data_IF_541814946589
#
_entry.id   IF_541814946589
#
_cell.length_a   1.000
_cell.length_b   1.000
_cell.length_c   1.000
_cell.angle_alpha   90.00
_cell.angle_beta   90.00
_cell.angle_gamma   90.00
#
_symmetry.space_group_name_H-M   'P 1'
#
loop_
_entity.id
_entity.type
_entity.pdbx_description
1 polymer ?
#
# COMPACT_ATOMS: atom_id res chain seq x y z
N UNK A 1 -8.29 -25.78 -26.64
CA UNK A 1 -8.91 -24.99 -25.94
C UNK A 1 -8.29 -24.61 -24.21
N UNK A 2 -7.29 -23.45 -24.78
CA UNK A 2 -6.81 -23.33 -22.98
C UNK A 2 -8.02 -22.66 -22.56
N UNK A 3 -8.34 -23.27 -21.20
CA UNK A 3 -9.02 -22.90 -20.10
C UNK A 3 -8.18 -21.22 -19.79
N UNK A 4 -8.63 -20.24 -19.92
CA UNK A 4 -8.02 -19.33 -18.55
C UNK A 4 -7.42 -19.42 -17.53
N UNK A 5 -6.06 -19.65 -17.26
CA UNK A 5 -5.67 -19.73 -16.02
C UNK A 5 -6.08 -18.98 -14.79
N UNK A 6 -6.70 -19.12 -13.81
CA UNK A 6 -6.62 -18.06 -12.46
C UNK A 6 -5.09 -17.70 -12.23
N UNK A 7 -4.77 -16.96 -11.98
CA UNK A 7 -2.98 -16.47 -11.63
C UNK A 7 -3.28 -16.29 -10.18
N UNK A 8 -2.93 -16.02 -9.13
CA UNK A 8 -3.38 -16.01 -7.48
C UNK A 8 -2.52 -16.32 -6.94
N UNK A 9 -2.71 -15.93 -5.66
CA UNK A 9 -1.29 -15.53 -5.02
C UNK A 9 -1.20 -14.74 -3.60
N UNK A 10 -0.35 -14.61 -2.95
CA UNK A 10 0.34 -13.36 -2.07
C UNK A 10 1.63 -12.74 -2.20
N UNK A 11 1.56 -11.61 -1.77
CA UNK A 11 2.61 -10.57 -2.29
C UNK A 11 2.98 -10.07 -0.75
N UNK A 12 4.15 -10.06 -0.32
CA UNK A 12 4.88 -9.78 1.15
C UNK A 12 6.72 -8.87 0.60
N UNK A 13 6.66 -7.40 1.09
CA UNK A 13 7.93 -6.67 1.00
C UNK A 13 7.64 -5.88 2.46
N UNK A 14 9.15 -5.65 2.55
CA UNK A 14 9.29 -4.26 3.72
C UNK A 14 9.05 -2.99 3.01
N UNK A 15 8.55 -2.28 4.25
CA UNK A 15 8.11 -1.00 3.74
C UNK A 15 8.55 0.07 5.14
N UNK A 16 8.22 1.09 5.13
CA UNK A 16 8.52 2.11 5.97
C UNK A 16 7.22 3.10 6.21
N UNK A 17 6.94 2.76 7.46
CA UNK A 17 5.52 3.40 8.10
C UNK A 17 5.96 4.04 9.83
N UNK A 18 7.27 4.79 9.68
CA UNK A 18 8.01 5.17 11.05
C UNK A 18 7.09 6.54 11.32
N UNK A 19 6.60 7.38 10.23
CA UNK A 19 6.48 8.78 10.09
C UNK A 19 5.44 8.91 10.53
N UNK A 20 4.14 7.82 10.80
CA UNK A 20 3.09 7.74 11.38
C UNK A 20 2.84 7.08 12.58
N UNK A 21 3.89 6.49 13.15
CA UNK A 21 3.80 4.90 14.06
C UNK A 21 3.73 5.97 15.90
N UNK A 22 3.64 6.95 15.54
CA UNK A 22 3.67 7.69 17.01
C UNK A 22 2.38 9.22 17.06
N UNK A 23 1.79 8.74 15.84
CA UNK A 23 0.92 9.56 15.74
C UNK A 23 -0.35 9.91 16.88
N UNK A 24 -0.46 11.14 17.72
CA UNK A 24 -1.46 11.25 19.07
C UNK A 24 -2.57 11.14 18.38
N UNK A 25 -3.32 10.17 18.77
CA UNK A 25 -5.11 10.05 18.83
C UNK A 25 -5.72 11.10 19.84
N UNK A 26 -6.42 12.00 19.32
CA UNK A 26 -7.14 13.38 19.99
C UNK A 26 -8.70 12.58 20.75
N UNK A 27 -8.99 13.03 21.79
CA UNK A 27 -10.52 13.39 22.19
C UNK A 27 -11.17 13.77 21.19
N UNK A 28 -10.63 15.21 20.92
CA UNK A 28 -11.74 16.03 19.97
C UNK A 28 -11.87 15.08 18.90
N UNK A 29 -11.38 14.91 18.18
CA UNK A 29 -12.23 13.98 17.10
C UNK A 29 -12.55 12.62 16.92
N UNK A 30 -12.99 12.14 18.07
CA UNK A 30 -13.44 10.79 19.15
C UNK A 30 -12.51 9.58 18.69
N UNK A 31 -11.27 10.04 19.18
CA UNK A 31 -9.84 8.79 19.00
C UNK A 31 -9.49 8.47 17.38
N UNK A 32 -10.49 9.16 16.12
CA UNK A 32 -9.78 8.90 15.57
C UNK A 32 -8.24 9.21 14.83
N UNK A 33 -7.86 7.98 14.01
CA UNK A 33 -6.98 8.81 13.62
C UNK A 33 -6.36 9.63 12.33
N UNK A 34 -5.54 10.39 12.30
CA UNK A 34 -5.20 11.41 10.96
C UNK A 34 -5.06 10.65 9.84
N UNK A 35 -4.42 9.54 10.08
CA UNK A 35 -4.10 8.56 9.34
C UNK A 35 -5.04 7.67 8.38
N UNK A 36 -6.00 7.55 9.03
CA UNK A 36 -7.19 7.59 8.83
C UNK A 36 -8.07 8.46 7.81
N UNK A 37 -8.64 9.95 8.60
CA UNK A 37 -8.89 10.71 7.68
C UNK A 37 -8.10 11.43 6.46
N UNK A 38 -6.91 11.38 6.36
CA UNK A 38 -5.70 11.32 5.26
C UNK A 38 -6.06 10.28 4.40
N UNK A 39 -6.29 8.74 4.88
CA UNK A 39 -6.76 8.17 3.68
C UNK A 39 -8.06 7.92 2.77
N UNK A 40 -9.22 8.76 3.36
CA UNK A 40 -10.22 8.88 2.98
C UNK A 40 -10.12 10.33 2.12
N UNK A 41 -9.38 11.19 2.46
CA UNK A 41 -8.96 12.42 1.42
C UNK A 41 -8.48 11.88 -0.17
N UNK A 42 -7.50 11.00 0.25
CA UNK A 42 -6.24 10.87 -0.47
C UNK A 42 -7.18 9.73 -1.43
N UNK A 43 -8.46 8.90 -1.18
CA UNK A 43 -8.98 7.80 -1.93
C UNK A 43 -9.47 8.80 -3.15
N UNK A 44 -9.97 10.15 -2.85
CA UNK A 44 -10.54 11.13 -4.15
C UNK A 44 -9.53 11.50 -4.80
N UNK A 45 -7.94 11.88 -4.43
CA UNK A 45 -6.95 11.88 -5.02
C UNK A 45 -6.29 11.16 -6.22
N UNK A 46 -6.34 9.55 -5.50
CA UNK A 46 -6.00 8.38 -6.46
C UNK A 46 -7.13 8.26 -7.51
N UNK A 47 -8.02 8.49 -7.15
CA UNK A 47 -9.46 8.24 -7.54
C UNK A 47 -9.14 9.23 -9.26
N UNK A 48 -8.94 10.79 -8.62
CA UNK A 48 -8.75 11.48 -9.97
C UNK A 48 -7.38 11.07 -11.13
N UNK A 49 -6.76 10.85 -10.17
CA UNK A 49 -5.13 10.21 -10.91
C UNK A 49 -5.86 8.96 -11.80
N UNK A 50 -5.89 8.35 -11.38
CA UNK A 50 -6.65 6.93 -12.32
C UNK A 50 -7.76 7.51 -13.56
N UNK A 51 -8.59 8.28 -12.68
CA UNK A 51 -9.32 8.81 -14.11
C UNK A 51 -8.40 9.59 -15.13
N UNK A 52 -7.79 10.21 -14.53
CA UNK A 52 -6.80 11.06 -16.06
C UNK A 52 -6.11 10.11 -16.85
N UNK A 53 -6.22 9.16 -16.30
CA UNK A 53 -5.00 8.12 -16.55
C UNK A 53 -5.89 7.23 -18.24
N UNK A 54 -6.69 6.83 -17.75
CA UNK A 54 -7.80 6.12 -18.82
C UNK A 54 -8.55 7.20 -19.67
N UNK A 55 -8.15 8.76 -19.58
CA UNK A 55 -8.72 10.02 -20.48
C UNK A 55 -8.31 9.80 -21.82
N UNK A 56 -7.18 9.30 -21.96
CA UNK A 56 -7.20 8.67 -23.33
C UNK A 56 -6.87 7.63 -24.00
N UNK A 57 -7.79 6.60 -23.07
CA UNK A 57 -8.06 5.11 -23.31
C UNK A 57 -9.13 5.54 -24.53
N UNK A 58 -9.20 3.91 -25.06
CA UNK A 58 -10.94 3.48 -25.97
C UNK A 58 -11.22 2.18 -25.36
N UNK A 59 -12.11 2.30 -25.37
CA UNK A 59 -13.32 0.45 -24.74
C UNK A 59 -12.66 -0.36 -25.56
N UNK A 60 -12.07 -1.65 -25.18
CA UNK A 60 -11.55 -2.64 -26.31
C UNK A 60 -12.77 -3.53 -26.80
N UNK A 61 -12.28 -3.83 -27.67
CA UNK A 61 -13.63 -5.10 -27.91
C UNK A 61 -13.32 -6.44 -27.04
N UNK A 62 -14.26 -6.72 -26.41
CA UNK A 62 -14.64 -7.33 -25.30
C UNK A 62 -16.24 -8.21 -25.41
N UNK A 63 -15.97 -9.27 -24.88
CA UNK A 63 -17.29 -10.47 -25.03
C UNK A 63 -18.39 -9.56 -24.32
N UNK A 64 -18.15 -8.99 -22.91
CA UNK A 64 -19.11 -8.45 -22.31
C UNK A 64 -19.17 -6.79 -22.42
N UNK A 65 -18.79 -6.02 -23.10
CA UNK A 65 -19.24 -5.20 -23.89
C UNK A 65 -20.47 -5.35 -24.86
N UNK A 66 -21.72 -5.37 -23.99
CA UNK A 66 -22.95 -5.41 -24.58
C UNK A 66 -23.16 -4.78 -25.34
N UNK A 67 -23.31 -3.16 -25.76
CA UNK A 67 -23.04 -2.22 -26.51
C UNK A 67 -22.27 -2.07 -27.74
N UNK A 68 -21.91 -2.77 -28.54
CA UNK A 68 -21.24 -2.44 -29.76
C UNK A 68 -20.94 -0.87 -30.12
N UNK A 69 -21.77 -0.24 -29.71
CA UNK A 69 -21.39 1.38 -30.29
C UNK A 69 -20.48 1.71 -29.26
N UNK A 70 -20.08 1.09 -27.99
CA UNK A 70 -19.28 1.55 -26.64
C UNK A 70 -17.73 0.93 -27.80
N UNK A 71 -17.81 0.08 -28.70
CA UNK A 71 -16.46 -0.21 -28.74
C UNK A 71 -15.52 0.51 -29.43
N UNK A 72 -14.37 1.24 -29.34
CA UNK A 72 -13.62 2.01 -29.83
C UNK A 72 -14.17 3.90 -29.52
N UNK A 73 -14.62 3.74 -28.56
CA UNK A 73 -14.91 5.20 -27.96
C UNK A 73 -14.17 5.73 -27.24
N UNK A 74 -13.85 6.18 -27.70
CA UNK A 74 -13.23 7.31 -26.10
C UNK A 74 -13.93 6.77 -24.65
N UNK A 75 -12.80 6.82 -23.78
CA UNK A 75 -13.29 6.75 -22.22
C UNK A 75 -14.48 7.72 -22.08
N UNK A 76 -15.41 7.23 -21.30
CA UNK A 76 -16.38 8.33 -21.05
C UNK A 76 -17.11 7.56 -19.58
N UNK A 77 -16.67 8.65 -18.63
CA UNK A 77 -17.32 8.07 -17.08
C UNK A 77 -18.52 7.97 -16.95
N UNK A 78 -19.16 8.42 -17.64
CA UNK A 78 -20.85 8.10 -17.71
C UNK A 78 -21.01 6.84 -17.82
N UNK A 79 -20.54 5.82 -18.66
CA UNK A 79 -20.04 4.31 -19.49
C UNK A 79 -19.62 3.58 -18.07
N UNK A 80 -18.95 4.19 -16.96
CA UNK A 80 -18.25 3.89 -16.28
C UNK A 80 -17.09 4.50 -15.58
N UNK A 81 -17.07 4.92 -14.71
CA UNK A 81 -15.28 5.79 -13.90
C UNK A 81 -15.05 4.69 -12.85
N UNK A 82 -14.33 5.51 -12.75
CA UNK A 82 -12.79 4.95 -11.67
C UNK A 82 -13.66 4.82 -10.04
N UNK A 83 -14.24 4.04 -9.87
CA UNK A 83 -14.98 3.80 -7.98
C UNK A 83 -13.36 4.31 -7.38
N UNK A 84 -13.92 4.86 -6.83
CA UNK A 84 -13.24 5.44 -5.46
C UNK A 84 -13.54 4.28 -3.99
N UNK A 85 -14.14 3.12 -4.42
CA UNK A 85 -14.03 2.18 -3.67
C UNK A 85 -13.44 0.61 -4.13
N UNK A 86 -13.18 1.12 -5.31
CA UNK A 86 -12.52 -0.14 -5.90
C UNK A 86 -10.93 -0.79 -4.75
N UNK A 87 -10.74 -1.97 -5.22
CA UNK A 87 -9.28 -2.07 -4.43
C UNK A 87 -7.85 -1.07 -5.46
N UNK A 88 -8.10 -0.82 -6.17
CA UNK A 88 -7.50 -0.01 -7.17
C UNK A 88 -7.23 1.45 -6.89
N UNK A 89 -8.18 1.51 -6.51
CA UNK A 89 -8.04 3.50 -5.23
C UNK A 89 -7.76 3.12 -4.62
N UNK A 90 -8.72 2.00 -3.22
CA UNK A 90 -8.04 2.33 -1.94
C UNK A 90 -6.97 1.44 -1.19
N UNK A 91 -6.03 1.10 -2.13
CA UNK A 91 -4.92 0.37 -1.94
C UNK A 91 -3.87 1.36 -2.17
N UNK A 92 -3.58 1.88 -3.21
CA UNK A 92 -2.64 3.02 -2.81
C UNK A 92 -2.96 4.62 -1.71
N UNK A 93 -4.26 4.52 -1.80
CA UNK A 93 -5.17 5.59 -0.61
C UNK A 93 -4.17 5.16 0.55
N UNK A 94 -4.68 4.10 1.03
CA UNK A 94 -4.08 3.53 2.16
C UNK A 94 -2.80 3.39 2.29
N UNK A 95 -1.68 3.06 1.64
CA UNK A 95 -0.61 2.90 1.21
C UNK A 95 0.32 4.94 1.86
N UNK A 96 -0.57 5.33 0.86
CA UNK A 96 -0.02 7.12 0.67
C UNK A 96 -0.21 7.66 2.39
N UNK A 97 -1.70 7.33 2.85
CA UNK A 97 -1.63 7.60 4.26
C UNK A 97 -1.17 6.64 5.34
N UNK A 98 -0.78 6.26 5.29
CA UNK A 98 -0.20 5.13 6.67
C UNK A 98 1.59 5.28 6.37
N UNK A 99 2.06 4.81 5.23
CA UNK A 99 3.88 5.59 5.32
C UNK A 99 3.78 7.24 5.01
N UNK A 100 2.82 7.87 5.09
CA UNK A 100 3.17 9.60 5.08
C UNK A 100 3.62 10.06 3.52
N UNK A 101 3.49 9.29 2.55
CA UNK A 101 3.71 9.62 1.12
C UNK A 101 2.36 10.54 0.97
N UNK A 102 2.56 11.30 -0.23
CA UNK A 102 1.95 12.52 -0.57
C UNK A 102 1.02 11.16 -1.65
N UNK A 103 -0.14 11.55 -1.60
CA UNK A 103 -1.21 10.61 -2.62
C UNK A 103 -0.68 11.06 -4.36
N UNK A 104 -0.76 12.46 -4.45
CA UNK A 104 0.06 12.95 -5.85
C UNK A 104 1.28 12.31 -6.12
N UNK A 105 1.82 11.62 -5.72
CA UNK A 105 3.31 10.65 -6.09
C UNK A 105 3.60 9.43 -5.67
N UNK A 106 2.66 9.32 -5.27
CA UNK A 106 2.84 7.57 -4.69
C UNK A 106 2.43 6.88 -6.42
N UNK A 107 2.81 5.40 -6.11
CA UNK A 107 2.18 4.48 -7.39
C UNK A 107 0.86 4.27 -7.19
N UNK A 108 0.43 4.53 -8.80
CA UNK A 108 -0.97 4.23 -8.51
C UNK A 108 -1.03 2.04 -8.60
N UNK A 109 -0.49 1.28 -7.75
CA UNK A 109 -0.46 0.22 -7.88
C UNK A 109 -0.49 -0.78 -6.93
N UNK A 110 -0.71 -2.04 -6.35
CA UNK A 110 -1.10 -2.58 -5.34
C UNK A 110 0.84 -3.59 -4.76
N UNK A 111 1.01 -3.30 -6.05
CA UNK A 111 2.52 -4.37 -6.16
C UNK A 111 3.71 -2.81 -6.47
N UNK A 112 4.35 -2.35 -5.48
CA UNK A 112 4.84 -1.49 -5.15
C UNK A 112 6.34 -2.21 -5.98
N UNK A 113 7.40 -1.18 -6.77
CA UNK A 113 8.43 -1.94 -6.85
C UNK A 113 9.74 -1.58 -6.43
N UNK A 114 10.37 -3.10 -6.79
CA UNK A 114 12.07 -3.25 -6.05
C UNK A 114 12.67 -1.82 -5.33
N UNK A 115 12.92 -1.08 -6.47
CA UNK A 115 13.32 0.14 -5.83
C UNK A 115 13.16 1.26 -4.78
N UNK A 116 11.83 0.65 -4.75
CA UNK A 116 11.05 1.58 -3.51
C UNK A 116 11.55 0.75 -1.61
N UNK A 117 12.00 -0.34 -1.73
CA UNK A 117 11.95 -1.14 -0.73
C UNK A 117 12.92 -0.36 0.71
N UNK A 118 12.56 0.06 1.11
CA UNK A 118 13.58 0.44 2.89
C UNK A 118 13.48 -1.06 3.72
N UNK A 119 14.70 -1.63 4.07
CA UNK A 119 15.13 -2.19 4.93
C UNK A 119 14.52 -2.68 6.24
N UNK A 120 14.02 -3.55 6.89
CA UNK A 120 13.56 -3.45 8.34
C UNK A 120 15.34 -2.95 8.68
N UNK A 121 15.50 -2.70 10.30
CA UNK A 121 16.85 -2.76 10.66
C UNK A 121 16.97 -2.57 12.15
N UNK A 122 18.16 -3.21 12.65
CA UNK A 122 18.57 -3.82 13.70
C UNK A 122 20.02 -3.11 13.94
N UNK A 123 19.91 -2.24 15.02
CA UNK A 123 20.66 -1.34 15.94
C UNK A 123 21.56 -1.56 17.25
N UNK A 124 22.38 -1.96 17.47
CA UNK A 124 22.82 -2.64 19.04
C UNK A 124 24.48 -1.29 19.01
N UNK A 125 24.04 -0.60 20.16
CA UNK A 125 25.16 0.29 20.16
C UNK A 125 25.79 -0.25 21.92
N UNK A 126 27.43 -0.61 22.17
CA UNK A 126 28.16 -0.79 22.73
C UNK A 126 28.98 0.25 23.52
N UNK A 127 29.19 1.45 22.79
CA UNK A 127 30.27 2.13 22.79
C UNK A 127 30.34 3.02 24.06
N UNK A 128 29.17 3.07 24.56
CA UNK A 128 29.15 3.93 26.35
C UNK A 128 29.48 3.21 27.10
N UNK A 129 29.55 1.74 26.89
CA UNK A 129 30.60 1.03 28.06
C UNK A 129 32.16 1.60 27.76
N UNK A 130 32.81 2.08 27.27
CA UNK A 130 34.10 2.48 26.69
C UNK A 130 33.98 3.91 27.18
N UNK A 131 33.16 4.49 27.59
CA UNK A 131 32.97 5.29 28.48
C UNK A 131 33.87 5.95 29.81
N UNK A 132 34.98 6.38 30.29
CA UNK A 132 36.11 6.71 31.81
C UNK A 132 34.58 6.70 32.43
N UNK A 133 33.30 7.35 32.60
CA UNK A 133 32.87 7.76 33.80
C UNK A 133 32.08 6.02 34.12
N UNK A 134 31.29 6.08 32.63
CA UNK A 134 30.32 4.27 32.73
C UNK A 134 31.35 3.41 33.12
N UNK A 135 32.59 3.22 32.60
CA UNK A 135 33.63 1.86 33.06
C UNK A 135 33.97 1.89 34.57
N UNK A 136 33.82 2.88 34.96
CA UNK A 136 33.89 2.94 36.63
C UNK A 136 32.41 1.78 36.98
N UNK A 137 31.67 2.12 37.37
CA UNK A 137 30.15 1.41 37.65
C UNK A 137 29.69 0.39 36.68
N UNK A 138 30.00 0.02 35.03
CA UNK A 138 29.53 -1.02 34.54
C UNK A 138 30.81 -1.81 33.67
N UNK A 139 29.92 -2.82 33.79
CA UNK A 139 31.06 -4.27 32.73
C UNK A 139 30.55 -3.96 31.83
N UNK A 140 29.32 -3.75 31.07
CA UNK A 140 29.07 -3.90 29.92
C UNK A 140 27.52 -2.75 29.79
N UNK A 141 27.20 -2.17 28.88
CA UNK A 141 26.04 -1.13 28.96
C UNK A 141 26.40 -1.33 27.40
N UNK A 142 24.98 -1.74 26.80
CA UNK A 142 24.30 -1.80 24.95
C UNK A 142 22.65 -1.33 25.22
N UNK A 143 23.06 -0.44 24.32
CA UNK A 143 21.46 -0.29 23.81
C UNK A 143 21.70 -0.71 22.95
N UNK A 144 19.78 -1.25 22.36
CA UNK A 144 19.49 -1.53 21.29
C UNK A 144 17.98 -1.16 20.21
N UNK A 145 17.83 -0.89 19.30
CA UNK A 145 16.75 -0.59 18.67
C UNK A 145 16.55 -1.07 17.22
N UNK A 146 15.22 -2.10 17.16
CA UNK A 146 14.67 -2.75 15.84
C UNK A 146 13.78 -1.94 15.69
N UNK A 147 13.60 -2.20 14.52
CA UNK A 147 12.46 -1.55 12.99
C UNK A 147 12.11 -2.55 12.43
N UNK A 148 10.81 -3.03 12.29
CA UNK A 148 10.16 -4.21 11.37
C UNK A 148 9.06 -3.46 10.85
N UNK A 149 8.92 -3.02 9.29
CA UNK A 149 7.86 -2.79 9.03
C UNK A 149 7.43 -3.70 7.67
N UNK A 150 6.16 -4.29 7.47
CA UNK A 150 5.91 -5.77 6.59
C UNK A 150 4.72 -4.75 5.75
N UNK A 151 4.53 -4.85 4.74
CA UNK A 151 3.29 -4.62 4.07
C UNK A 151 3.08 -5.97 3.31
N UNK A 152 1.72 -6.52 3.39
CA UNK A 152 1.22 -7.76 2.65
C UNK A 152 -0.11 -8.01 1.40
N UNK A 153 -0.19 -8.08 0.83
CA UNK A 153 -1.14 -8.44 0.06
C UNK A 153 -1.55 -9.76 0.15
N UNK A 154 -2.36 -10.02 1.21
CA UNK A 154 -2.58 -11.12 1.65
C UNK A 154 -3.37 -12.54 0.69
N UNK A 155 -4.28 -11.95 -0.24
CA UNK A 155 -4.43 -12.73 -1.68
C UNK A 155 -4.73 -11.65 -2.68
N UNK A 156 -4.56 -11.89 -3.87
CA UNK A 156 -5.28 -11.94 -4.90
C UNK A 156 -5.17 -12.53 -6.05
N UNK A 157 -6.68 -12.38 -7.05
CA UNK A 157 -6.59 -13.70 -8.08
C UNK A 157 -6.94 -12.24 -9.23
N UNK A 158 -6.45 -13.06 -10.24
CA UNK A 158 -6.88 -12.55 -11.86
C UNK A 158 -7.79 -12.39 -12.18
N UNK A 159 -8.41 -11.09 -12.48
CA UNK A 159 -9.51 -11.34 -13.39
C UNK A 159 -9.56 -12.21 -14.77
N UNK A 160 -10.86 -13.01 -14.87
CA UNK A 160 -10.62 -13.82 -16.23
C UNK A 160 -11.03 -12.83 -17.17
N UNK A 161 -12.10 -11.80 -16.99
CA UNK A 161 -12.54 -10.88 -17.49
C UNK A 161 -12.00 -9.93 -17.97
N UNK A 162 -10.36 -9.57 -17.48
CA UNK A 162 -9.94 -8.40 -17.53
C UNK A 162 -9.35 -8.47 -19.11
N UNK A 163 -9.64 -7.01 -19.20
CA UNK A 163 -8.97 -6.42 -21.34
C UNK A 163 -8.18 -5.18 -21.32
N UNK A 164 -6.96 -5.83 -21.22
CA UNK A 164 -5.46 -4.47 -21.13
C UNK A 164 -5.81 -4.00 -22.32
N UNK A 165 -5.93 -2.53 -22.10
CA UNK A 165 -5.81 -1.46 -23.23
C UNK A 165 -4.10 -0.47 -22.82
N UNK A 166 -3.38 -1.34 -22.27
CA UNK A 166 -1.92 -1.04 -22.64
C UNK A 166 -0.89 -0.69 -21.17
N UNK A 167 0.06 -1.57 -20.77
CA UNK A 167 0.46 -1.53 -19.36
C UNK A 167 -0.16 -2.18 -18.76
N UNK A 168 -0.85 -1.51 -17.53
CA UNK A 168 -1.40 -2.38 -16.29
C UNK A 168 -2.93 -1.39 -16.57
N UNK A 169 -3.47 -0.75 -17.24
CA UNK A 169 -4.67 -0.47 -17.41
C UNK A 169 -5.58 -1.35 -18.48
N UNK A 170 -6.82 -1.54 -17.91
CA UNK A 170 -7.42 -2.15 -18.41
C UNK A 170 -9.28 -2.55 -18.17
N UNK A 171 -10.02 -2.79 -18.59
CA UNK A 171 -11.46 -3.20 -18.20
C UNK A 171 -12.07 -4.44 -18.04
N UNK A 172 -12.64 -4.21 -16.68
CA UNK A 172 -13.62 -5.49 -16.60
C UNK A 172 -14.97 -5.22 -16.81
N UNK A 173 -15.78 -6.12 -16.89
CA UNK A 173 -17.69 -6.07 -16.80
C UNK A 173 -17.74 -5.92 -15.27
N UNK A 174 -18.43 -4.62 -14.68
CA UNK A 174 -18.83 -4.34 -13.65
C UNK A 174 -20.05 -5.12 -13.23
N UNK A 175 -20.21 -5.71 -12.19
CA UNK A 175 -21.09 -6.87 -11.59
C UNK A 175 -22.68 -6.31 -11.46
N UNK A 176 -22.67 -5.22 -11.40
CA UNK A 176 -24.08 -4.55 -10.87
C UNK A 176 -24.95 -3.63 -12.54
N UNK A 177 -23.70 -3.22 -13.30
CA UNK A 177 -24.20 -1.96 -14.37
C UNK A 177 -24.43 -3.30 -15.69
N UNK A 178 -23.31 -3.74 -15.86
CA UNK A 178 -23.28 -4.51 -16.74
C UNK A 178 -21.79 -3.98 -17.83
N UNK A 179 -21.70 -2.44 -17.27
CA UNK A 179 -20.91 -1.42 -17.50
C UNK A 179 -18.99 -1.98 -18.16
N UNK A 180 -18.78 -1.40 -18.94
CA UNK A 180 -16.66 -1.57 -18.70
C UNK A 180 -16.60 -0.58 -17.83
N UNK A 181 -16.04 -1.43 -16.64
CA UNK A 181 -15.23 -0.20 -15.59
C UNK A 181 -14.18 -0.51 -15.77
N UNK A 182 -13.01 0.93 -15.69
CA UNK A 182 -11.78 0.58 -15.08
C UNK A 182 -10.63 -0.24 -13.92
N UNK A 183 -9.90 -0.80 -14.27
CA UNK A 183 -9.64 -1.48 -13.46
C UNK A 183 -8.17 -2.31 -13.71
N UNK A 184 -7.79 -2.69 -12.76
CA UNK A 184 -6.21 -3.58 -12.75
C UNK A 184 -6.40 -4.98 -13.22
N UNK A 185 -5.56 -5.60 -13.45
CA UNK A 185 -6.00 -7.07 -14.08
C UNK A 185 -6.02 -7.83 -12.52
N UNK A 186 -5.94 -7.45 -11.40
CA UNK A 186 -6.08 -7.97 -10.15
C UNK A 186 -6.96 -7.99 -9.51
N UNK A 187 -7.97 -9.07 -8.79
CA UNK A 187 -8.64 -8.84 -7.95
C UNK A 187 -7.87 -9.18 -6.62
N UNK A 188 -7.60 -8.12 -5.47
CA UNK A 188 -6.75 -7.92 -4.13
C UNK A 188 -8.43 -8.10 -3.13
N UNK A 189 -8.32 -8.80 -2.23
CA UNK A 189 -9.17 -9.09 -0.95
C UNK A 189 -9.04 -8.01 -0.09
N UNK A 190 -7.72 -8.65 0.50
CA UNK A 190 -6.96 -7.94 1.39
C UNK A 190 -5.83 -7.08 1.77
N UNK A 191 -5.23 -6.01 2.26
CA UNK A 191 -4.17 -5.65 2.51
C UNK A 191 -3.75 -5.33 3.74
N UNK A 192 -2.61 -5.65 4.06
CA UNK A 192 -1.90 -5.35 6.24
C UNK A 192 -0.76 -4.59 5.77
N UNK A 193 -0.80 -3.52 6.59
CA UNK A 193 0.47 -3.21 7.13
C UNK A 193 0.84 -3.40 8.30
N UNK A 194 2.22 -3.70 8.96
CA UNK A 194 2.05 -4.56 10.39
C UNK A 194 3.89 -4.22 10.39
N UNK A 195 3.43 -2.53 11.14
CA UNK A 195 4.72 -2.09 12.01
C UNK A 195 5.20 -2.81 13.62
N UNK A 196 6.14 -2.65 13.68
CA UNK A 196 6.86 -3.22 15.11
C UNK A 196 8.09 -3.14 15.50
N UNK A 197 8.20 -2.34 16.59
CA UNK A 197 9.71 -2.11 17.48
C UNK A 197 9.85 -3.35 18.57
N UNK A 198 10.77 -3.80 18.33
CA UNK A 198 11.48 -5.21 19.10
C UNK A 198 12.87 -4.71 19.05
N UNK A 199 13.05 -4.51 20.20
CA UNK A 199 12.51 -3.33 21.21
C UNK A 199 12.85 -1.68 20.20
N UNK A 200 11.22 -1.19 21.35
CA UNK A 200 11.88 0.41 20.18
C UNK A 200 13.17 1.27 21.23
N UNK A 201 13.37 0.23 22.49
CA UNK A 201 14.45 0.82 22.83
C UNK A 201 14.97 0.45 24.00
N UNK A 202 15.98 -0.85 23.88
CA UNK A 202 16.30 -2.12 25.34
C UNK A 202 17.72 -1.17 25.82
N UNK A 203 17.81 -1.27 27.10
CA UNK A 203 19.19 -1.31 27.31
C UNK A 203 19.64 -2.53 28.22
N UNK A 204 20.35 -2.84 28.20
CA UNK A 204 21.06 -4.07 28.95
C UNK A 204 22.52 -3.61 29.58
N UNK A 205 22.70 -4.03 30.75
CA UNK A 205 23.96 -3.60 31.76
C UNK A 205 24.32 -4.72 32.44
N UNK A 206 25.67 -4.80 32.37
CA UNK A 206 26.05 -5.63 33.95
C UNK A 206 26.80 -4.65 35.09
N UNK A 207 26.39 -4.55 35.64
CA UNK A 207 27.22 -3.74 36.79
C UNK A 207 28.80 -4.36 37.31
N UNK A 208 29.55 -3.54 37.80
CA UNK A 208 30.71 -4.27 38.47
C UNK A 208 30.15 -4.58 40.06
N UNK A 209 30.64 -5.33 40.14
CA UNK A 209 30.59 -6.38 41.82
C UNK A 209 31.73 -4.87 42.22
N UNK A 210 31.81 -4.46 43.04
CA UNK A 210 33.02 -3.76 43.89
C UNK A 210 33.29 -4.94 44.84
#
# INVERSE_FOLDING_TARGET
DDMPTIQGGSFTMTHMAISTAFRKLSAENGYQSDAFDRFLQNRQIIANRLESKYQNTRYPAADFISEADLVGQPYNRINGGVNASSADVMIPAFISAYTGKDADEIDLTAFPSWGKLIPNWKVTYDGLSKLKKMQKHFKSFIISHAYKCTYNVNSFSSYLNWVGVGGDMGYIKDSQTGNPVPSSPYDISSVTLIESFSPLLGIDFTMKNN
#
